data_IF_781979223911
#
_entry.id   IF_781979223911
#
_cell.length_a   1.000
_cell.length_b   1.000
_cell.length_c   1.000
_cell.angle_alpha   90.00
_cell.angle_beta   90.00
_cell.angle_gamma   90.00
#
_symmetry.space_group_name_H-M   'P 1'
#
loop_
_entity.id
_entity.type
_entity.pdbx_description
1 polymer ?
#
# COMPACT_ATOMS: atom_id res chain seq x y z
N UNK A 1 7.40 -18.54 -17.34
CA UNK A 1 6.86 -17.74 -18.48
C UNK A 1 5.27 -17.42 -17.88
N UNK A 2 4.73 -16.91 -16.79
CA UNK A 2 3.60 -16.60 -16.56
C UNK A 2 3.57 -15.46 -15.17
N UNK A 3 2.73 -14.39 -15.36
CA UNK A 3 2.92 -13.01 -15.99
C UNK A 3 3.12 -12.05 -14.40
N UNK A 4 3.99 -11.18 -15.05
CA UNK A 4 4.16 -9.70 -14.51
C UNK A 4 2.77 -9.28 -13.97
N UNK A 5 1.93 -9.49 -12.73
CA UNK A 5 0.22 -9.07 -12.85
C UNK A 5 -0.12 -8.45 -10.78
N UNK A 6 1.16 -7.94 -10.40
CA UNK A 6 0.85 -7.35 -8.93
C UNK A 6 1.17 -6.07 -8.67
N UNK A 7 2.04 -5.63 -9.13
CA UNK A 7 2.37 -4.03 -8.80
C UNK A 7 0.57 -3.04 -9.70
N UNK A 8 -0.08 -4.29 -10.40
CA UNK A 8 -1.34 -3.73 -10.77
C UNK A 8 -2.35 -3.42 -9.37
N UNK A 9 -2.11 -4.34 -8.45
CA UNK A 9 -3.12 -4.15 -7.48
C UNK A 9 -3.50 -3.22 -6.35
N UNK A 10 -2.66 -1.71 -6.83
CA UNK A 10 -2.96 -0.12 -6.50
C UNK A 10 -3.81 0.47 -7.59
N UNK A 11 -3.57 -0.28 -8.82
CA UNK A 11 -3.58 -0.16 -10.00
C UNK A 11 -4.72 -0.16 -11.15
N UNK A 12 -5.44 -1.64 -10.89
CA UNK A 12 -6.03 -1.95 -11.95
C UNK A 12 -7.24 -1.44 -11.86
N UNK A 13 -7.62 -0.09 -10.60
CA UNK A 13 -9.11 0.52 -10.95
C UNK A 13 -9.38 1.94 -11.59
N UNK A 14 -7.95 1.30 -12.70
CA UNK A 14 -7.81 3.16 -13.88
C UNK A 14 -7.67 2.36 -14.87
N UNK A 15 -8.46 2.04 -16.07
CA UNK A 15 -8.69 2.05 -17.53
C UNK A 15 -7.73 0.48 -17.65
N UNK A 16 -9.32 -0.25 -17.89
CA UNK A 16 -10.44 -0.89 -18.67
C UNK A 16 -10.90 -1.58 -19.74
N UNK A 17 -12.18 -2.37 -19.43
CA UNK A 17 -12.90 -2.63 -20.10
C UNK A 17 -14.10 -3.04 -19.84
N UNK A 18 -15.24 -2.24 -19.62
CA UNK A 18 -16.40 -2.50 -20.22
C UNK A 18 -17.58 -1.23 -20.03
N UNK A 19 -18.16 -0.75 -20.55
CA UNK A 19 -18.63 0.53 -20.67
C UNK A 19 -20.33 0.83 -19.67
N UNK A 20 -19.83 0.31 -18.48
CA UNK A 20 -21.15 1.06 -17.15
C UNK A 20 -19.98 1.13 -16.38
N UNK A 21 -18.79 1.59 -16.05
CA UNK A 21 -17.74 1.63 -14.75
C UNK A 21 -18.33 3.12 -13.98
N UNK A 22 -18.74 2.65 -12.77
CA UNK A 22 -18.57 3.54 -11.76
C UNK A 22 -17.02 3.30 -11.67
N UNK A 23 -16.95 5.27 -10.59
CA UNK A 23 -16.16 5.82 -10.69
C UNK A 23 -14.87 4.12 -9.46
N UNK A 24 -13.85 4.21 -9.74
CA UNK A 24 -13.19 3.02 -9.44
C UNK A 24 -12.91 3.11 -7.51
N UNK A 25 -14.01 2.79 -7.03
CA UNK A 25 -14.50 2.84 -5.64
C UNK A 25 -13.07 2.36 -4.23
N UNK A 26 -12.77 2.87 -4.44
CA UNK A 26 -11.49 2.95 -3.11
C UNK A 26 -11.98 2.20 -1.94
N UNK A 27 -13.21 2.38 -1.64
CA UNK A 27 -14.02 1.10 -0.59
C UNK A 27 -13.85 -0.22 -0.96
N UNK A 28 -14.11 -0.40 -2.83
CA UNK A 28 -13.85 -1.63 -2.62
C UNK A 28 -12.09 -2.43 -2.62
N UNK A 29 -11.43 -1.81 -2.14
CA UNK A 29 -10.08 -2.73 -1.82
C UNK A 29 -10.32 -3.06 -0.75
N UNK A 30 -9.37 -4.28 0.06
CA UNK A 30 -9.35 -4.90 1.38
C UNK A 30 -11.05 -5.80 1.72
N UNK A 31 -11.41 -5.84 0.44
CA UNK A 31 -12.97 -6.88 0.24
C UNK A 31 -13.61 -5.82 0.83
N UNK A 32 -14.00 -4.69 0.61
CA UNK A 32 -15.14 -3.69 1.03
C UNK A 32 -15.37 -3.82 2.42
N UNK A 33 -13.99 -4.04 3.36
CA UNK A 33 -14.35 -3.54 4.77
C UNK A 33 -14.54 -2.52 5.81
N UNK A 34 -14.41 -1.39 4.81
CA UNK A 34 -14.53 0.43 5.41
C UNK A 34 -16.07 0.50 4.23
N UNK A 35 -16.62 -0.07 3.79
CA UNK A 35 -17.54 0.38 2.99
C UNK A 35 -18.85 0.60 3.97
N UNK A 36 -18.53 0.40 5.18
CA UNK A 36 -19.95 0.71 6.16
C UNK A 36 -19.80 2.01 7.06
N UNK A 37 -18.36 2.73 6.87
CA UNK A 37 -18.08 3.61 8.11
C UNK A 37 -18.19 5.21 5.94
N UNK A 38 -18.75 6.03 7.03
CA UNK A 38 -19.82 7.31 6.06
C UNK A 38 -18.53 8.13 5.84
N UNK A 39 -17.84 7.58 4.90
CA UNK A 39 -16.65 8.51 4.06
C UNK A 39 -16.76 9.69 3.68
N UNK A 40 -16.54 11.08 3.85
CA UNK A 40 -16.15 12.17 3.40
C UNK A 40 -15.39 12.28 2.34
N UNK A 41 -15.98 13.02 1.17
CA UNK A 41 -14.98 12.58 -0.25
C UNK A 41 -13.58 13.36 0.18
N UNK A 42 -12.79 14.28 1.22
CA UNK A 42 -12.27 15.04 2.27
C UNK A 42 -11.16 13.43 2.52
N UNK A 43 -12.26 12.64 3.42
CA UNK A 43 -11.44 11.60 4.02
C UNK A 43 -10.65 10.76 3.02
N UNK A 44 -11.70 10.37 2.07
CA UNK A 44 -11.26 10.05 0.89
C UNK A 44 -10.23 10.25 0.37
N UNK A 45 -10.03 11.14 0.07
CA UNK A 45 -8.66 11.64 -0.80
C UNK A 45 -7.61 11.89 0.00
N UNK A 46 -7.59 11.74 2.03
CA UNK A 46 -6.99 12.00 2.88
C UNK A 46 -6.30 10.77 2.88
N UNK A 47 -6.98 9.47 2.21
CA UNK A 47 -6.87 7.79 2.70
C UNK A 47 -5.85 7.47 1.28
N UNK A 48 -6.55 8.41 0.24
CA UNK A 48 -5.60 8.32 -1.04
C UNK A 48 -4.29 8.79 -1.13
N UNK A 49 -3.92 10.02 -0.39
CA UNK A 49 -2.65 10.66 0.14
C UNK A 49 -1.88 9.71 0.93
N UNK A 50 -2.80 9.15 1.80
CA UNK A 50 -1.94 8.28 3.02
C UNK A 50 -1.04 6.71 2.30
N UNK A 51 -2.31 6.25 1.49
CA UNK A 51 -1.90 4.92 0.74
C UNK A 51 -0.39 5.31 -0.11
N UNK A 52 -0.74 6.81 -1.13
CA UNK A 52 0.29 7.15 -1.45
C UNK A 52 1.50 7.17 -0.87
N UNK A 53 1.30 7.44 0.07
CA UNK A 53 3.01 8.11 0.92
C UNK A 53 3.06 6.94 2.10
N UNK A 54 2.76 5.73 2.00
CA UNK A 54 3.19 4.26 2.58
C UNK A 54 2.62 4.66 4.29
N UNK A 55 1.98 6.12 4.44
CA UNK A 55 1.55 6.33 5.98
C UNK A 55 0.32 5.73 6.16
N UNK A 56 0.68 4.21 6.60
CA UNK A 56 -0.22 3.64 7.13
C UNK A 56 -0.25 3.40 8.30
N UNK A 57 0.34 4.06 9.54
CA UNK A 57 0.33 4.16 10.81
C UNK A 57 -0.73 5.34 10.98
N UNK A 58 -0.91 6.30 9.87
CA UNK A 58 -1.67 7.50 9.98
C UNK A 58 -3.25 6.91 9.46
N UNK A 59 -3.22 6.03 8.47
CA UNK A 59 -4.25 5.46 7.98
C UNK A 59 -5.46 4.67 8.97
N UNK A 60 -4.76 3.63 9.98
CA UNK A 60 -4.57 3.33 11.19
C UNK A 60 -5.68 3.74 12.10
N UNK A 61 -4.94 5.80 12.44
CA UNK A 61 -5.27 6.33 13.31
C UNK A 61 -6.97 7.08 12.50
N UNK A 62 -6.81 7.23 11.28
CA UNK A 62 -7.86 7.69 10.88
C UNK A 62 -9.10 6.82 10.57
N UNK A 63 -8.84 5.58 10.80
CA UNK A 63 -9.59 4.63 10.24
C UNK A 63 -10.04 4.51 12.03
N UNK A 64 -9.35 4.65 12.76
CA UNK A 64 -9.79 4.57 14.15
C UNK A 64 -10.90 5.68 14.67
N UNK A 65 -10.64 7.36 14.76
CA UNK A 65 -10.49 7.93 14.36
C UNK A 65 -12.67 7.76 13.85
N UNK A 66 -12.85 7.45 12.36
CA UNK A 66 -13.83 6.94 11.98
C UNK A 66 -15.00 6.45 12.62
N UNK A 67 -14.57 5.40 12.99
CA UNK A 67 -15.10 4.03 13.34
C UNK A 67 -15.56 4.51 14.88
N UNK A 68 -14.84 5.34 15.67
CA UNK A 68 -15.01 6.22 17.04
C UNK A 68 -16.17 7.15 17.22
N UNK A 69 -16.33 7.87 15.67
CA UNK A 69 -17.26 8.53 15.53
C UNK A 69 -19.05 8.01 14.28
N UNK A 70 -18.17 6.83 13.93
CA UNK A 70 -19.45 6.29 13.08
C UNK A 70 -20.84 5.41 13.86
N UNK A 71 -21.90 5.81 13.39
CA UNK A 71 -22.92 4.82 13.73
C UNK A 71 -23.27 3.78 12.95
N UNK A 72 -22.61 2.72 13.17
CA UNK A 72 -22.33 1.01 12.62
C UNK A 72 -23.08 -0.20 13.23
N UNK A 73 -23.55 -0.87 12.80
CA UNK A 73 -23.47 -2.12 13.64
C UNK A 73 -22.61 -2.75 13.98
N UNK A 74 -22.61 -3.77 15.89
CA UNK A 74 -21.61 -4.37 16.03
C UNK A 74 -20.98 -4.90 15.62
N UNK A 75 -21.45 -6.01 14.06
CA UNK A 75 -20.97 -7.23 13.32
C UNK A 75 -19.40 -6.09 12.22
N UNK A 76 -19.93 -5.07 12.13
CA UNK A 76 -19.88 -4.20 11.00
C UNK A 76 -18.24 -3.88 11.59
N UNK A 77 -18.37 -2.88 12.78
CA UNK A 77 -17.21 -2.60 13.95
C UNK A 77 -16.07 -3.76 14.54
N UNK A 78 -16.65 -4.84 14.67
CA UNK A 78 -16.25 -6.18 14.98
C UNK A 78 -14.96 -6.43 13.65
N UNK A 79 -15.37 -6.84 12.52
CA UNK A 79 -14.86 -6.94 11.40
C UNK A 79 -13.58 -5.63 11.02
N UNK A 80 -13.63 -4.22 11.27
CA UNK A 80 -13.19 -3.40 11.02
C UNK A 80 -11.70 -3.15 11.85
N UNK A 81 -12.41 -3.36 13.31
CA UNK A 81 -11.15 -3.76 14.05
C UNK A 81 -10.35 -5.22 14.32
N UNK A 82 -10.79 -6.03 13.97
CA UNK A 82 -10.56 -7.15 14.01
C UNK A 82 -9.37 -6.99 12.59
N UNK A 83 -9.27 -6.29 11.17
CA UNK A 83 -8.97 -6.07 10.19
C UNK A 83 -7.64 -4.92 10.51
N UNK A 84 -8.01 -4.22 11.33
CA UNK A 84 -6.66 -3.30 11.58
C UNK A 84 -5.94 -3.89 12.88
N UNK A 85 -5.92 -4.62 13.38
CA UNK A 85 -5.26 -5.73 14.13
C UNK A 85 -4.49 -6.36 13.11
N UNK A 86 -5.26 -7.03 12.68
CA UNK A 86 -4.42 -7.87 11.83
C UNK A 86 -3.48 -7.40 10.17
N UNK A 87 -3.35 -5.98 10.07
CA UNK A 87 -3.02 -5.27 9.50
C UNK A 87 -2.29 -4.01 9.54
N UNK A 88 -1.70 -4.30 10.86
CA UNK A 88 -0.89 -3.29 11.60
C UNK A 88 0.43 -3.26 10.72
N UNK A 89 0.89 -2.07 10.69
CA UNK A 89 2.03 -2.03 10.18
C UNK A 89 2.92 -2.43 11.32
N UNK A 90 4.44 -2.84 10.22
CA UNK A 90 5.72 -2.85 11.62
C UNK A 90 6.13 -1.47 11.44
N UNK A 91 6.97 -1.68 12.73
CA UNK A 91 6.83 0.26 13.53
C UNK A 91 8.08 0.80 12.41
N UNK A 92 8.84 -0.12 12.10
CA UNK A 92 10.02 0.70 11.70
C UNK A 92 9.35 0.93 9.86
N UNK A 93 7.97 0.62 9.64
CA UNK A 93 7.47 1.82 8.56
C UNK A 93 7.23 2.96 8.42
N UNK A 94 6.76 3.29 10.15
CA UNK A 94 6.63 5.07 10.70
C UNK A 94 7.28 5.78 9.94
N UNK A 95 8.92 5.67 9.84
CA UNK A 95 9.84 6.53 9.63
C UNK A 95 10.06 5.83 8.22
N UNK A 96 9.82 5.31 7.45
CA UNK A 96 10.01 4.19 6.11
C UNK A 96 10.83 5.29 5.13
N UNK A 97 10.04 6.54 4.76
CA UNK A 97 9.99 7.23 3.72
C UNK A 97 9.97 8.91 4.30
N UNK A 98 11.08 9.38 4.29
CA UNK A 98 11.69 10.62 4.51
C UNK A 98 9.94 11.95 4.22
N UNK A 99 10.20 12.61 4.90
CA UNK A 99 8.92 13.89 4.55
C UNK A 99 9.38 14.69 2.82
N UNK A 100 10.59 14.48 2.33
CA UNK A 100 10.98 14.81 0.79
C UNK A 100 10.35 13.52 0.13
N UNK A 101 10.15 12.20 0.57
CA UNK A 101 10.15 11.24 -0.64
C UNK A 101 8.65 11.58 -0.35
N UNK A 102 7.91 11.57 0.86
CA UNK A 102 6.52 12.07 0.93
C UNK A 102 5.87 12.98 -0.07
N UNK A 103 6.84 13.94 -0.09
CA UNK A 103 6.41 14.88 -1.05
C UNK A 103 6.67 15.18 -2.37
N UNK A 104 7.52 14.31 -3.06
CA UNK A 104 7.83 13.54 -4.37
C UNK A 104 6.78 12.70 -4.79
N UNK A 105 6.37 11.96 -3.71
CA UNK A 105 5.48 11.26 -4.42
C UNK A 105 4.03 11.44 -4.20
N UNK A 106 3.53 12.66 -3.61
CA UNK A 106 2.11 13.51 -3.62
C UNK A 106 2.47 14.23 -4.93
N UNK A 107 3.08 14.66 -5.61
CA UNK A 107 3.41 15.33 -6.48
C UNK A 107 3.14 14.46 -7.97
N UNK A 108 3.87 13.21 -7.96
CA UNK A 108 4.03 12.28 -9.07
C UNK A 108 2.10 11.68 -8.68
N UNK A 109 1.92 11.34 -7.99
CA UNK A 109 0.47 11.18 -7.74
C UNK A 109 -0.54 11.84 -8.40
N UNK A 110 -0.55 13.03 -7.94
CA UNK A 110 -1.09 14.44 -8.32
C UNK A 110 -0.91 14.30 -10.29
N UNK A 111 -0.11 13.92 -10.82
CA UNK A 111 0.36 14.03 -11.76
C UNK A 111 -0.01 12.54 -13.08
N UNK A 112 -0.08 11.82 -11.66
CA UNK A 112 -0.65 10.53 -12.27
C UNK A 112 0.74 9.54 -12.89
N UNK A 113 1.80 9.71 -12.54
CA UNK A 113 2.91 9.60 -13.20
C UNK A 113 3.18 8.18 -11.90
N UNK A 114 2.69 6.84 -12.52
CA UNK A 114 2.91 6.12 -11.05
C UNK A 114 3.97 5.20 -11.14
N UNK A 115 4.67 5.50 -12.17
CA UNK A 115 5.96 4.22 -12.45
C UNK A 115 7.43 4.96 -11.28
N UNK A 116 7.26 6.40 -10.98
CA UNK A 116 8.01 6.79 -10.02
C UNK A 116 7.92 6.64 -8.33
N UNK A 117 6.49 5.80 -8.66
CA UNK A 117 6.08 5.70 -7.15
C UNK A 117 7.06 4.38 -6.94
N UNK A 118 6.77 3.22 -7.95
CA UNK A 118 7.10 2.32 -7.56
C UNK A 118 8.88 2.37 -7.56
N UNK A 119 9.39 3.10 -8.56
CA UNK A 119 10.87 3.28 -8.30
C UNK A 119 11.45 3.57 -6.89
N UNK A 120 10.74 4.98 -6.61
CA UNK A 120 11.31 5.46 -5.03
C UNK A 120 10.79 4.31 -3.85
N UNK A 121 9.86 3.59 -4.09
CA UNK A 121 9.16 2.51 -2.79
C UNK A 121 10.42 1.62 -2.47
N UNK A 122 10.56 1.50 -3.92
CA UNK A 122 11.77 -0.59 -4.12
C UNK A 122 13.53 -0.15 -3.71
N UNK A 123 13.89 1.33 -4.33
CA UNK A 123 14.86 2.50 -4.01
C UNK A 123 14.67 2.06 -2.17
N UNK A 124 14.26 2.78 -1.47
CA UNK A 124 13.58 3.15 0.24
C UNK A 124 13.71 1.75 0.20
N UNK A 125 12.94 0.67 0.11
CA UNK A 125 13.08 -0.97 0.52
C UNK A 125 14.56 -1.72 0.07
N UNK A 126 15.22 -1.50 -0.52
CA UNK A 126 16.41 -1.78 -0.67
C UNK A 126 17.79 -1.26 0.28
N UNK A 127 17.28 -0.16 0.63
CA UNK A 127 18.39 0.57 1.63
C UNK A 127 17.97 0.14 2.77
N UNK A 128 16.78 -0.79 3.37
CA UNK A 128 16.28 -1.12 4.73
C UNK A 128 17.62 -2.76 5.02
N UNK A 129 17.88 -2.86 6.10
CA UNK A 129 17.94 -4.48 6.48
C UNK A 129 17.58 -5.49 6.34
N UNK A 130 18.00 -5.85 5.68
CA UNK A 130 17.49 -7.58 4.79
C UNK A 130 16.31 -7.85 5.63
N UNK A 131 16.24 -8.48 6.96
CA UNK A 131 15.64 -8.42 8.01
C UNK A 131 13.84 -7.57 7.63
N UNK A 132 14.19 -6.18 7.48
CA UNK A 132 13.18 -5.38 7.86
C UNK A 132 12.43 -5.16 6.13
N UNK A 133 13.20 -4.95 5.13
CA UNK A 133 13.05 -5.08 3.78
C UNK A 133 12.23 -6.78 3.44
N UNK A 134 12.19 -7.99 3.88
CA UNK A 134 11.48 -9.25 3.83
C UNK A 134 10.16 -8.76 4.26
N UNK A 135 10.35 -7.91 5.72
CA UNK A 135 9.08 -7.88 6.07
C UNK A 135 8.16 -6.88 6.16
N UNK A 136 9.16 -5.75 5.26
CA UNK A 136 8.36 -4.70 4.34
C UNK A 136 7.73 -5.18 2.94
N UNK A 137 7.86 -6.34 2.01
CA UNK A 137 7.63 -6.68 1.49
C UNK A 137 6.64 -7.62 1.71
N UNK A 138 6.84 -8.82 2.49
CA UNK A 138 5.53 -9.61 2.71
C UNK A 138 4.22 -8.63 3.55
N UNK A 139 4.58 -7.20 4.37
CA UNK A 139 3.25 -6.70 4.46
C UNK A 139 2.98 -5.94 3.42
N UNK A 140 3.22 -5.40 2.19
CA UNK A 140 3.24 -4.93 1.24
C UNK A 140 2.50 -6.18 0.27
N UNK A 141 2.51 -7.24 0.99
CA UNK A 141 1.78 -8.33 -0.33
C UNK A 141 3.02 -9.02 -1.72
N UNK A 142 4.53 -8.57 -1.31
CA UNK A 142 5.30 -8.90 -2.30
C UNK A 142 5.98 -10.24 -1.10
N UNK A 143 5.23 -11.53 -1.54
CA UNK A 143 5.22 -12.71 -0.84
C UNK A 143 6.65 -13.22 -1.55
N UNK A 144 6.64 -13.65 -2.58
CA UNK A 144 7.31 -14.54 -3.40
C UNK A 144 9.01 -13.35 -3.56
N UNK A 145 8.45 -12.08 -3.70
CA UNK A 145 10.05 -11.57 -3.46
C UNK A 145 10.60 -11.37 -2.15
N UNK A 146 9.59 -11.39 -1.06
CA UNK A 146 10.33 -11.34 0.43
C UNK A 146 10.82 -13.13 0.63
N UNK A 147 9.84 -13.96 -0.15
CA UNK A 147 10.67 -15.19 0.23
C UNK A 147 12.09 -15.21 -0.99
N UNK A 148 12.23 -14.98 -1.64
CA UNK A 148 13.64 -14.78 -2.79
C UNK A 148 14.36 -14.00 -2.09
N UNK A 149 14.34 -13.36 -1.61
CA UNK A 149 15.22 -12.50 -1.00
C UNK A 149 15.81 -13.10 0.87
N UNK A 150 14.56 -13.42 1.65
CA UNK A 150 15.04 -14.26 2.72
C UNK A 150 15.96 -15.27 2.37
N UNK A 151 16.08 -16.26 1.51
CA UNK A 151 16.40 -17.04 1.18
C UNK A 151 18.08 -16.73 0.36
N UNK A 152 18.33 -15.77 0.12
CA UNK A 152 19.13 -15.77 -0.87
C UNK A 152 20.56 -15.26 0.30
N UNK A 153 21.37 -16.42 -0.26
CA UNK A 153 23.22 -16.30 -0.19
C UNK A 153 23.86 -15.19 -0.03
N UNK A 154 23.38 -14.11 -1.01
CA UNK A 154 24.00 -12.84 -1.64
C UNK A 154 22.59 -12.01 -1.56
N UNK A 155 21.92 -11.30 -0.07
CA UNK A 155 21.47 -10.01 -0.51
C UNK A 155 21.49 -9.08 -1.51
N UNK A 156 22.69 -8.55 -1.62
CA UNK A 156 22.66 -7.45 -2.43
C UNK A 156 22.32 -7.93 -4.06
N UNK A 157 22.89 -8.93 -4.32
CA UNK A 157 23.06 -9.61 -5.22
C UNK A 157 21.38 -9.53 -6.08
N UNK A 158 20.82 -10.24 -4.60
CA UNK A 158 19.25 -10.67 -4.86
C UNK A 158 18.17 -9.55 -5.00
N UNK A 159 19.44 -8.38 -4.69
CA UNK A 159 18.48 -7.01 -4.47
C UNK A 159 18.38 -6.56 -6.02
N UNK A 160 19.85 -6.57 -6.74
CA UNK A 160 20.31 -5.81 -7.66
C UNK A 160 19.47 -6.67 -8.65
N UNK A 161 18.99 -8.32 -8.67
CA UNK A 161 18.59 -8.73 -9.96
C UNK A 161 17.20 -8.00 -10.04
N UNK A 162 16.40 -8.19 -8.96
CA UNK A 162 14.97 -7.52 -8.23
C UNK A 162 14.85 -6.42 -9.05
N UNK A 163 15.85 -5.29 -8.68
CA UNK A 163 15.87 -3.69 -9.19
C UNK A 163 15.60 -3.73 -10.84
N UNK A 164 16.70 -4.89 -11.36
CA UNK A 164 16.92 -4.91 -12.89
C UNK A 164 15.65 -5.71 -13.54
N UNK A 165 15.07 -6.48 -12.78
CA UNK A 165 13.35 -6.82 -13.50
C UNK A 165 12.42 -5.66 -13.10
N UNK A 166 12.59 -4.78 -12.24
CA UNK A 166 11.39 -3.81 -12.18
C UNK A 166 11.66 -2.25 -12.85
N UNK A 167 13.37 -2.29 -13.10
CA UNK A 167 13.27 -1.31 -14.58
C UNK A 167 13.02 -1.54 -15.82
N UNK A 168 12.70 -2.62 -16.24
CA UNK A 168 11.89 -3.30 -17.67
C UNK A 168 10.64 -3.64 -17.44
#
# INVERSE_FOLDING_TARGET
MVPLIWIALLVASVYGQDQNLDEPDILSAHGGVFRHLDWTNEELAAISALHTTASHHKLMELVARKLATSDIDDASRRRIEKFMMQKRPPKFLESFLSDSDRDYLLEHHAAGDFHQYAVLLFQRLFELPKSQAVAALHYFGHRAEAEALADAECYECAVQRLAERLAR
#
